data_IF_829262717473
#
_entry.id   IF_829262717473
#
_cell.length_a   1.000
_cell.length_b   1.000
_cell.length_c   1.000
_cell.angle_alpha   90.00
_cell.angle_beta   90.00
_cell.angle_gamma   90.00
#
_symmetry.space_group_name_H-M   'P 1'
#
loop_
_entity.id
_entity.type
_entity.pdbx_description
1 polymer ?
#
# COMPACT_ATOMS: atom_id res chain seq x y z
N UNK A 1 14.27 17.34 11.14
CA UNK A 1 12.55 16.91 11.46
C UNK A 1 12.20 16.46 12.82
N UNK A 2 11.42 17.44 13.19
CA UNK A 2 10.61 17.90 14.43
C UNK A 2 10.58 16.57 15.27
N UNK A 3 10.46 16.30 16.44
CA UNK A 3 10.55 15.22 17.11
C UNK A 3 9.16 14.55 17.28
N UNK A 4 8.30 15.13 17.25
CA UNK A 4 6.57 14.94 16.92
C UNK A 4 6.87 14.21 15.29
N UNK A 5 7.25 14.34 14.48
CA UNK A 5 7.56 14.02 12.83
C UNK A 5 8.27 12.35 13.01
N UNK A 6 8.91 12.45 13.48
CA UNK A 6 10.27 11.01 13.88
C UNK A 6 9.06 10.11 15.14
N UNK A 7 8.29 10.20 15.53
CA UNK A 7 7.34 9.95 16.22
C UNK A 7 6.23 9.04 15.47
N UNK A 8 5.80 10.26 14.73
CA UNK A 8 5.13 9.40 13.57
C UNK A 8 5.09 8.36 12.55
N UNK A 9 6.56 8.70 12.16
CA UNK A 9 7.24 7.65 11.15
C UNK A 9 7.57 6.03 11.96
N UNK A 10 7.96 6.32 13.23
CA UNK A 10 8.39 5.08 14.06
C UNK A 10 7.01 4.44 14.36
N UNK A 11 5.38 4.92 14.52
CA UNK A 11 4.22 4.71 15.02
C UNK A 11 3.91 3.45 13.69
N UNK A 12 4.32 4.29 12.74
CA UNK A 12 3.38 3.93 11.22
C UNK A 12 4.12 2.43 10.97
N UNK A 13 5.88 2.44 10.81
CA UNK A 13 6.51 1.09 10.70
C UNK A 13 5.78 0.20 12.08
N UNK A 14 5.72 0.53 13.32
CA UNK A 14 5.18 -0.49 14.69
C UNK A 14 3.86 -1.27 13.91
N UNK A 15 3.20 -0.27 13.17
CA UNK A 15 1.64 -0.71 13.10
C UNK A 15 1.89 -1.60 11.37
N UNK A 16 2.48 -0.91 10.69
CA UNK A 16 2.99 -1.87 9.01
C UNK A 16 3.74 -3.19 9.40
N UNK A 17 4.80 -3.35 10.96
CA UNK A 17 5.12 -4.44 11.33
C UNK A 17 3.75 -5.78 11.77
N UNK A 18 2.62 -5.09 12.36
CA UNK A 18 2.01 -5.74 13.42
C UNK A 18 0.62 -6.56 12.17
N UNK A 19 0.64 -5.55 10.78
CA UNK A 19 0.05 -5.91 10.20
C UNK A 19 0.70 -7.03 9.41
N UNK A 20 1.76 -6.91 8.75
CA UNK A 20 2.88 -8.00 8.03
C UNK A 20 2.79 -9.39 8.80
N UNK A 21 3.33 -9.16 10.27
CA UNK A 21 2.87 -10.32 11.51
C UNK A 21 1.75 -11.38 10.72
N UNK A 22 0.92 -10.20 11.40
CA UNK A 22 -0.54 -10.88 11.12
C UNK A 22 -0.90 -11.73 10.10
N UNK A 23 -0.62 -10.68 8.66
CA UNK A 23 -0.58 -11.86 7.46
C UNK A 23 0.19 -12.60 7.02
N UNK A 24 1.34 -12.71 7.59
CA UNK A 24 2.13 -13.93 7.08
C UNK A 24 2.12 -14.73 8.23
N UNK A 25 1.32 -15.18 9.84
CA UNK A 25 0.78 -15.81 10.28
C UNK A 25 -0.33 -16.37 9.80
N UNK A 26 -1.11 -16.26 9.10
CA UNK A 26 -2.44 -16.24 8.04
C UNK A 26 -2.41 -17.23 6.67
N UNK A 27 -1.44 -16.75 6.30
CA UNK A 27 -0.95 -16.84 4.63
C UNK A 27 -1.50 -15.61 4.13
N UNK A 28 -1.31 -14.40 4.41
CA UNK A 28 -2.36 -13.58 3.10
C UNK A 28 -1.57 -12.84 2.43
N UNK A 29 -1.34 -13.13 1.30
CA UNK A 29 -0.41 -12.28 0.19
C UNK A 29 -0.63 -10.85 0.22
N UNK A 30 0.02 -10.02 0.69
CA UNK A 30 -0.12 -8.50 0.87
C UNK A 30 1.30 -7.56 0.62
N UNK A 31 0.93 -6.42 -0.24
CA UNK A 31 1.54 -5.85 -1.05
C UNK A 31 1.45 -3.95 -0.26
N UNK A 32 2.77 -3.81 0.02
CA UNK A 32 2.49 -2.35 0.08
C UNK A 32 2.78 -1.55 -0.82
N UNK A 33 1.67 -0.75 -0.78
CA UNK A 33 1.76 0.44 -2.31
C UNK A 33 1.69 2.07 -1.53
N UNK A 34 1.24 2.87 -2.31
CA UNK A 34 1.53 4.22 -1.69
C UNK A 34 2.90 4.91 -1.48
N UNK A 35 3.15 5.97 -0.34
CA UNK A 35 4.34 6.31 -0.17
C UNK A 35 5.53 5.88 0.87
N UNK A 36 4.54 4.50 1.38
CA UNK A 36 5.72 3.78 2.20
C UNK A 36 6.45 2.93 1.01
N UNK A 37 5.80 2.24 0.00
CA UNK A 37 6.02 1.87 -0.94
C UNK A 37 7.62 1.81 -1.94
N UNK A 38 7.56 3.28 -1.66
CA UNK A 38 9.00 4.05 -2.50
C UNK A 38 10.23 3.81 -1.69
N UNK A 39 9.69 3.71 -0.48
CA UNK A 39 10.68 4.05 0.73
C UNK A 39 10.88 2.72 1.16
N UNK A 40 10.31 1.95 0.96
CA UNK A 40 10.73 0.10 0.96
C UNK A 40 11.93 -0.28 -0.29
N UNK A 41 11.33 0.75 -1.38
CA UNK A 41 11.92 0.48 -2.98
C UNK A 41 13.19 0.71 -2.98
N UNK A 42 13.74 2.25 -1.93
CA UNK A 42 15.39 2.41 -1.76
C UNK A 42 15.51 2.55 -0.97
N UNK A 43 14.85 1.31 0.18
CA UNK A 43 15.65 0.98 1.38
C UNK A 43 16.23 2.12 2.02
N UNK A 44 15.09 3.17 2.55
CA UNK A 44 15.63 4.32 3.28
C UNK A 44 13.89 5.51 3.18
N UNK A 45 13.64 5.59 4.49
CA UNK A 45 12.90 6.97 4.85
C UNK A 45 13.09 8.49 3.78
N UNK A 46 12.17 8.26 2.76
CA UNK A 46 12.17 9.81 2.36
C UNK A 46 11.93 10.71 2.66
N UNK A 47 10.91 10.92 3.20
CA UNK A 47 9.99 11.59 3.85
C UNK A 47 8.75 11.31 4.92
N UNK A 48 7.92 11.96 5.97
CA UNK A 48 6.96 11.25 6.29
C UNK A 48 5.63 11.51 5.44
N UNK A 49 4.95 10.10 5.96
CA UNK A 49 3.31 9.61 5.19
C UNK A 49 2.19 10.31 6.24
N UNK A 50 1.31 10.24 5.59
CA UNK A 50 0.20 10.12 6.17
C UNK A 50 -0.17 8.67 6.27
N UNK A 51 -0.20 8.06 5.75
CA UNK A 51 -1.08 6.85 5.78
C UNK A 51 -0.48 5.66 5.66
N UNK A 52 -0.61 4.29 5.92
CA UNK A 52 -0.43 2.94 5.30
C UNK A 52 -1.15 2.77 4.38
N UNK A 53 -1.04 2.45 3.38
CA UNK A 53 -1.69 1.72 1.97
C UNK A 53 -1.45 0.65 1.21
N UNK A 54 -2.02 -0.22 1.62
CA UNK A 54 -2.00 -1.74 1.55
C UNK A 54 -2.85 -2.47 0.10
N UNK A 55 -2.51 -3.69 -0.68
CA UNK A 55 -3.18 -4.50 -1.35
C UNK A 55 -3.19 -5.92 -1.11
N UNK A 56 -3.99 -6.15 -0.82
CA UNK A 56 -4.66 -8.00 -0.86
C UNK A 56 -5.52 -8.54 -1.54
N UNK A 57 -5.51 -10.02 -1.87
CA UNK A 57 -6.91 -10.49 -2.67
C UNK A 57 -8.29 -10.49 -1.75
N UNK A 58 -8.89 -10.30 -2.70
CA UNK A 58 -10.74 -9.94 -2.00
C UNK A 58 -10.96 -11.20 -1.36
N UNK A 59 -10.53 -12.08 -1.51
CA UNK A 59 -10.62 -13.28 -0.91
C UNK A 59 -10.44 -13.66 0.22
N UNK A 60 -9.28 -13.07 0.95
CA UNK A 60 -8.77 -12.74 1.98
C UNK A 60 -10.00 -11.92 3.08
N UNK A 61 -10.35 -10.94 2.44
CA UNK A 61 -11.15 -10.38 2.96
C UNK A 61 -12.05 -9.99 4.93
N UNK A 62 -12.66 -10.97 5.09
CA UNK A 62 -13.71 -11.21 5.56
C UNK A 62 -12.92 -12.03 6.45
N UNK A 63 -11.49 -12.43 6.63
CA UNK A 63 -10.70 -13.24 7.40
C UNK A 63 -9.72 -11.83 8.07
N UNK A 64 -9.18 -11.75 7.04
CA UNK A 64 -8.33 -9.83 7.52
C UNK A 64 -9.08 -8.96 8.13
N UNK A 65 -10.56 -8.54 7.90
CA UNK A 65 -10.80 -7.65 8.60
C UNK A 65 -11.29 -8.15 9.77
N UNK A 66 -11.88 -9.57 10.57
CA UNK A 66 -11.67 -9.94 11.44
C UNK A 66 -10.15 -10.34 12.40
N UNK A 67 -9.21 -10.71 11.59
CA UNK A 67 -8.07 -10.57 12.27
C UNK A 67 -7.17 -9.05 12.80
N UNK A 68 -7.93 -8.00 11.77
CA UNK A 68 -6.94 -6.82 12.02
C UNK A 68 -8.09 -6.27 13.35
N UNK A 69 -9.67 -6.63 13.71
CA UNK A 69 -10.45 -6.18 14.41
C UNK A 69 -10.11 -6.99 16.02
N UNK A 70 -9.59 -7.67 15.91
CA UNK A 70 -9.19 -8.62 17.08
C UNK A 70 -7.82 -8.09 16.95
N UNK A 71 -7.29 -7.77 16.38
CA UNK A 71 -5.70 -7.08 17.21
C UNK A 71 -6.08 -5.49 17.52
N UNK A 72 -7.15 -5.12 17.46
CA UNK A 72 -7.65 -3.85 17.93
C UNK A 72 -7.37 -2.82 17.19
N UNK A 73 -7.68 -3.17 15.86
CA UNK A 73 -8.09 -2.17 14.52
C UNK A 73 -9.58 -1.82 14.66
N UNK A 74 -9.90 -0.55 14.67
CA UNK A 74 -11.04 0.28 14.26
C UNK A 74 -11.33 0.20 12.65
N UNK A 75 -12.36 -0.89 12.33
CA UNK A 75 -12.85 -1.31 11.16
C UNK A 75 -13.59 -0.37 10.43
N UNK A 76 -13.28 0.67 9.51
CA UNK A 76 -14.53 1.51 8.70
C UNK A 76 -14.49 1.32 6.83
N UNK A 77 -15.20 0.69 6.87
CA UNK A 77 -15.63 -0.09 5.44
C UNK A 77 -16.16 1.26 4.74
N UNK A 78 -15.19 0.85 3.46
CA UNK A 78 -15.63 1.88 2.86
C UNK A 78 -16.22 1.73 1.75
N UNK A 79 -16.10 0.45 0.66
CA UNK A 79 -16.83 -0.02 -0.52
C UNK A 79 -16.53 -1.46 -0.60
N UNK A 80 -16.89 -2.16 -1.57
CA UNK A 80 -16.81 -3.56 -1.95
C UNK A 80 -15.23 -3.75 -1.96
N UNK A 81 -14.44 -3.18 -2.30
CA UNK A 81 -13.15 -3.22 -2.76
C UNK A 81 -12.13 -2.26 -1.91
N UNK A 82 -12.49 -1.81 -0.66
CA UNK A 82 -11.60 -0.74 0.36
C UNK A 82 -12.30 -1.19 1.53
N UNK A 83 -11.42 -1.41 2.22
CA UNK A 83 -11.83 -1.02 4.33
C UNK A 83 -10.34 -0.31 3.97
N UNK A 84 -10.90 0.55 5.28
CA UNK A 84 -9.86 1.51 6.40
C UNK A 84 -10.17 1.11 7.35
N UNK A 85 -8.95 1.05 8.00
CA UNK A 85 -8.57 0.95 9.49
C UNK A 85 -7.93 1.67 10.16
N UNK A 86 -8.30 2.29 11.42
CA UNK A 86 -7.52 2.87 12.42
C UNK A 86 -6.75 2.30 13.53
N UNK A 87 -5.89 2.66 13.68
CA UNK A 87 -5.37 2.15 15.53
C UNK A 87 -4.28 3.17 15.68
N UNK A 88 -4.29 3.37 16.82
CA UNK A 88 -3.12 4.65 17.49
C UNK A 88 -3.07 5.58 16.52
N UNK A 89 -4.49 6.61 15.83
CA UNK A 89 -4.37 7.41 15.16
C UNK A 89 -3.57 7.43 13.83
N UNK A 90 -3.46 5.94 13.32
CA UNK A 90 -2.98 5.80 12.18
C UNK A 90 -3.85 5.49 11.52
N UNK A 91 -4.33 6.17 10.12
CA UNK A 91 -4.56 5.22 9.10
C UNK A 91 -4.17 4.11 8.22
N UNK A 92 -5.07 3.35 8.11
CA UNK A 92 -4.40 1.49 7.71
C UNK A 92 -5.35 1.75 6.37
N UNK A 93 -4.97 2.05 4.67
CA UNK A 93 -5.65 1.52 4.06
C UNK A 93 -5.84 0.11 3.21
N UNK A 94 -6.78 -1.04 3.16
CA UNK A 94 -6.77 -1.80 2.43
C UNK A 94 -7.64 -2.01 1.33
N UNK A 95 -6.90 -1.53 0.00
CA UNK A 95 -7.66 -1.95 -1.31
C UNK A 95 -7.31 -3.51 -1.87
N UNK A 96 -8.72 -4.57 -2.35
CA UNK A 96 -8.80 -5.58 -2.33
C UNK A 96 -8.78 -5.56 -4.03
N UNK A 97 -8.56 -6.72 -4.49
CA UNK A 97 -8.01 -7.24 -5.74
C UNK A 97 -8.18 -8.56 -6.02
N UNK A 98 -8.67 -8.94 -7.21
CA UNK A 98 -9.29 -10.68 -7.29
C UNK A 98 -8.71 -10.48 -8.85
N UNK A 99 -7.86 -12.04 -8.86
CA UNK A 99 -7.51 -12.57 -9.98
C UNK A 99 -8.23 -13.50 -10.99
N UNK A 100 -8.49 -12.84 -12.10
CA UNK A 100 -9.25 -13.59 -13.33
C UNK A 100 -8.86 -14.67 -13.60
N UNK A 101 -9.63 -16.05 -14.12
CA UNK A 101 -8.96 -17.38 -14.66
C UNK A 101 -8.17 -17.06 -15.35
N UNK A 102 -8.01 -15.92 -16.38
CA UNK A 102 -7.15 -15.36 -18.01
C UNK A 102 -5.53 -15.08 -16.73
N UNK A 103 -5.62 -15.05 -15.07
CA UNK A 103 -4.12 -13.91 -14.57
C UNK A 103 -4.57 -12.12 -14.90
N UNK A 104 -5.60 -12.03 -14.96
CA UNK A 104 -5.74 -10.62 -15.21
C UNK A 104 -6.39 -9.94 -13.60
N UNK A 105 -5.71 -9.14 -13.00
CA UNK A 105 -5.37 -8.61 -11.92
C UNK A 105 -7.12 -7.22 -12.19
N UNK A 106 -8.19 -7.64 -11.55
CA UNK A 106 -9.14 -6.80 -11.14
C UNK A 106 -9.58 -5.88 -9.82
N UNK A 107 -9.16 -4.56 -10.22
CA UNK A 107 -9.41 -4.14 -9.14
C UNK A 107 -10.88 -3.04 -9.43
N UNK A 108 -11.98 -3.33 -8.72
CA UNK A 108 -12.92 -2.46 -9.61
C UNK A 108 -13.22 -1.41 -7.77
N UNK A 109 -12.21 -1.09 -7.02
CA UNK A 109 -12.26 -0.04 -6.14
C UNK A 109 -11.81 1.33 -6.58
N UNK A 110 -12.16 2.39 -6.55
CA UNK A 110 -11.79 3.52 -6.83
C UNK A 110 -10.66 4.50 -6.82
N UNK A 111 -9.97 4.96 -8.46
CA UNK A 111 -10.74 5.28 -9.37
C UNK A 111 -10.55 3.73 -10.23
N UNK A 112 -11.44 3.16 -11.17
CA UNK A 112 -10.93 2.30 -12.74
C UNK A 112 -9.81 1.86 -13.18
N UNK A 113 -8.55 1.72 -12.41
CA UNK A 113 -7.44 1.53 -12.47
C UNK A 113 -7.17 -0.02 -13.32
N UNK A 114 -6.54 0.32 -14.39
CA UNK A 114 -5.95 -0.92 -15.06
C UNK A 114 -4.39 -1.60 -14.16
N UNK A 115 -4.88 -2.39 -14.08
CA UNK A 115 -3.83 -3.53 -13.41
C UNK A 115 -2.92 -3.79 -14.31
N UNK A 116 -1.46 -3.89 -14.01
CA UNK A 116 -1.02 -4.78 -14.89
C UNK A 116 -0.74 -6.04 -14.78
N UNK A 117 -0.57 -7.54 -15.44
CA UNK A 117 -0.81 -8.13 -14.77
C UNK A 117 1.02 -9.13 -13.76
N UNK A 118 1.94 -8.29 -14.09
CA UNK A 118 3.10 -8.36 -13.45
C UNK A 118 2.68 -7.48 -11.83
N UNK A 119 1.81 -6.49 -11.66
CA UNK A 119 1.52 -5.70 -10.41
C UNK A 119 1.70 -6.19 -8.91
N UNK A 120 1.24 -7.51 -9.14
CA UNK A 120 1.46 -8.00 -7.67
C UNK A 120 2.79 -8.81 -7.53
N UNK A 121 3.76 -8.11 -7.37
CA UNK A 121 5.38 -8.64 -7.51
C UNK A 121 5.69 -9.58 -6.51
N UNK A 122 6.50 -11.01 -6.09
CA UNK A 122 6.53 -11.21 -5.35
C UNK A 122 7.98 -10.82 -4.51
N UNK A 123 8.41 -9.78 -4.97
CA UNK A 123 9.98 -9.39 -4.85
C UNK A 123 9.66 -8.71 -3.30
N UNK A 124 10.52 -9.18 -2.39
CA UNK A 124 10.21 -8.70 -0.80
C UNK A 124 11.17 -7.10 -0.90
N UNK A 125 10.94 -6.77 0.18
CA UNK A 125 11.69 -5.03 -0.10
C UNK A 125 12.12 -5.24 1.46
N UNK A 126 13.30 -4.73 1.93
CA UNK A 126 13.50 -4.72 3.75
C UNK A 126 13.85 -3.11 4.19
N UNK A 127 13.18 -2.83 4.92
CA UNK A 127 13.19 -1.41 5.71
C UNK A 127 12.86 -1.58 7.08
N UNK A 128 14.02 -1.11 8.21
CA UNK A 128 13.55 -1.35 9.31
C UNK A 128 13.13 -2.42 9.96
N UNK A 129 14.03 -3.62 9.63
CA UNK A 129 13.88 -5.00 10.01
C UNK A 129 12.45 -5.09 9.61
N UNK A 130 11.64 -4.65 8.68
CA UNK A 130 10.45 -4.95 8.22
C UNK A 130 10.57 -5.72 6.26
N UNK A 131 10.10 -6.99 6.23
CA UNK A 131 10.02 -7.50 5.21
C UNK A 131 8.64 -7.47 4.24
N UNK A 132 8.74 -6.65 3.17
CA UNK A 132 6.99 -7.37 2.87
C UNK A 132 7.32 -7.41 1.42
N UNK A 133 6.16 -7.83 0.63
CA UNK A 133 5.64 -7.61 -0.91
C UNK A 133 5.91 -5.84 -1.36
N UNK A 134 6.43 -5.95 -2.22
CA UNK A 134 5.87 -4.36 -2.96
C UNK A 134 5.43 -4.06 -4.27
N UNK A 135 4.12 -3.33 -4.61
CA UNK A 135 3.30 -3.30 -5.69
C UNK A 135 4.70 -2.91 -6.82
N UNK A 136 4.30 -3.45 -8.20
CA UNK A 136 5.28 -3.01 -9.16
C UNK A 136 5.50 -1.56 -9.15
N UNK A 137 7.03 -1.17 -9.55
CA UNK A 137 7.06 0.31 -9.64
C UNK A 137 6.60 1.05 -10.99
N UNK A 138 5.70 0.42 -12.25
CA UNK A 138 5.28 0.61 -12.91
C UNK A 138 3.82 0.71 -12.43
N UNK A 139 3.45 -0.18 -11.72
CA UNK A 139 1.74 -0.05 -11.45
C UNK A 139 1.39 1.18 -10.38
N UNK A 140 2.52 1.53 -9.65
CA UNK A 140 2.95 2.75 -8.50
C UNK A 140 2.47 3.87 -9.48
N UNK A 141 3.66 3.81 -10.18
CA UNK A 141 3.53 5.05 -11.40
C UNK A 141 2.04 5.33 -12.13
N UNK A 142 1.56 4.09 -12.42
CA UNK A 142 0.04 4.24 -12.97
C UNK A 142 -1.45 4.85 -12.24
N UNK A 143 -0.83 4.35 -11.13
CA UNK A 143 -2.05 4.81 -10.06
C UNK A 143 -2.03 6.32 -9.88
N UNK A 144 -0.97 6.51 -9.88
CA UNK A 144 -0.43 8.03 -9.90
C UNK A 144 -0.77 8.86 -11.04
N UNK A 145 -0.36 8.68 -11.99
CA UNK A 145 -1.15 9.06 -13.20
C UNK A 145 -2.59 9.24 -13.46
N UNK A 146 -3.22 8.20 -13.31
CA UNK A 146 -4.54 8.48 -13.87
C UNK A 146 -5.22 8.86 -11.84
N UNK A 147 -4.89 9.43 -11.25
CA UNK A 147 -5.46 9.69 -9.61
C UNK A 147 -6.54 11.01 -10.12
N UNK A 148 -5.97 11.80 -10.99
CA UNK A 148 -6.46 13.02 -11.16
C UNK A 148 -7.58 12.71 -11.67
N UNK A 149 -7.77 12.04 -13.47
CA UNK A 149 -8.82 11.30 -13.84
C UNK A 149 -9.68 10.82 -13.02
N UNK A 150 -9.27 10.33 -12.26
CA UNK A 150 -9.67 9.28 -11.94
C UNK A 150 -10.76 9.45 -10.35
N UNK A 151 -10.28 10.33 -9.64
CA UNK A 151 -10.26 11.26 -8.72
C UNK A 151 -11.67 12.56 -8.92
N UNK A 152 -11.01 13.56 -9.79
CA UNK A 152 -11.21 14.77 -10.02
C UNK A 152 -10.52 15.76 -9.08
N UNK A 153 -9.23 15.18 -8.28
CA UNK A 153 -8.64 15.58 -7.45
C UNK A 153 -7.28 15.97 -7.89
N UNK A 154 -7.02 17.12 -8.04
CA UNK A 154 -5.27 17.39 -8.86
C UNK A 154 -4.72 17.27 -7.71
N UNK A 155 -3.33 16.75 -8.84
CA UNK A 155 -2.05 16.32 -8.06
C UNK A 155 -1.35 17.03 -7.16
N UNK A 156 -0.68 16.75 -5.97
CA UNK A 156 -0.40 17.70 -5.17
C UNK A 156 1.32 17.21 -5.62
N UNK A 157 1.93 18.48 -4.94
CA UNK A 157 3.45 19.00 -5.24
C UNK A 157 4.23 17.16 -4.67
N UNK A 158 4.03 16.52 -3.54
CA UNK A 158 4.65 15.28 -3.36
C UNK A 158 3.62 14.34 -4.04
N UNK A 159 2.85 14.32 -4.78
CA UNK A 159 2.70 13.29 -5.93
C UNK A 159 3.54 13.23 -6.97
N UNK A 160 3.77 14.59 -7.45
CA UNK A 160 4.75 14.58 -9.10
C UNK A 160 6.37 14.65 -8.45
N UNK A 161 6.35 14.68 -7.15
CA UNK A 161 7.91 13.96 -6.51
C UNK A 161 8.07 12.60 -6.45
N UNK A 162 7.08 12.02 -5.86
CA UNK A 162 6.92 10.84 -6.27
C UNK A 162 6.98 10.10 -7.05
N UNK A 163 6.30 10.60 -8.24
CA UNK A 163 6.22 10.24 -9.95
C UNK A 163 7.25 10.42 -9.99
N UNK A 164 8.30 11.27 -9.96
CA UNK A 164 9.90 11.43 -10.41
C UNK A 164 10.63 10.61 -9.44
N UNK A 165 10.61 10.28 -8.53
CA UNK A 165 11.39 9.26 -8.09
C UNK A 165 11.12 7.57 -8.75
N UNK A 166 9.70 6.99 -8.48
CA UNK A 166 9.22 5.95 -9.19
C UNK A 166 9.89 5.66 -10.55
N UNK A 167 10.16 6.87 -11.69
CA UNK A 167 10.63 6.61 -12.85
C UNK A 167 11.87 6.74 -12.63
N UNK A 168 12.90 7.33 -12.07
CA UNK A 168 14.22 7.10 -11.32
C UNK A 168 14.14 5.28 -11.18
N UNK A 169 13.67 4.61 -10.41
CA UNK A 169 13.70 3.48 -9.89
C UNK A 169 13.52 2.58 -10.80
N UNK A 170 12.46 2.85 -11.90
CA UNK A 170 12.36 2.35 -13.24
C UNK A 170 13.48 2.30 -13.65
N UNK A 171 14.01 3.05 -14.18
CA UNK A 171 15.11 3.32 -15.24
C UNK A 171 16.19 2.64 -14.72
N UNK A 172 16.46 2.81 -13.58
CA UNK A 172 17.71 1.76 -12.84
C UNK A 172 17.61 0.19 -12.68
N UNK A 173 16.41 -0.63 -13.08
CA UNK A 173 15.92 -1.81 -13.38
C UNK A 173 15.70 -2.24 -14.35
N UNK A 174 15.38 -1.28 -15.41
CA UNK A 174 15.62 -1.54 -17.24
C UNK A 174 17.26 -1.82 -17.47
#
# INVERSE_FOLDING_TARGET
>A
MDNREIGTGEKQLKILREINEICLSHKFDLWLRGGWAIDFLLGKITRLHSDIDLVTLIQYRERIEKAMVNAGFKKIPVSEFQTDFLKNDIDVSFVFVRLSADGNIIANGFPDWVWGKDALSIQNYHLQGISINVLNPHQLLQEKKVYEQGTGRKLRPKDIESMKIIQGIISSIS
#
